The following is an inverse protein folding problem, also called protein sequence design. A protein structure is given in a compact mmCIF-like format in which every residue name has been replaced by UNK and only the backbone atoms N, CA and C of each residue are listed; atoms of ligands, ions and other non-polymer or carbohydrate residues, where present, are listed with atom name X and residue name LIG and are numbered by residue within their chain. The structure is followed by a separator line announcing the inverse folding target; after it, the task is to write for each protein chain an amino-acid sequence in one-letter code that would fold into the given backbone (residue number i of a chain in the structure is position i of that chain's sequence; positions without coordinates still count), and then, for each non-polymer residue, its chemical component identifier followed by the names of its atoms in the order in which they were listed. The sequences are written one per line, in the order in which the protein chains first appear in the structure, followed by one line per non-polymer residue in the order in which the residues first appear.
data_IF_754037017385
#
_entry.id   IF_754037017385
#
_cell.length_a   1.000
_cell.length_b   1.000
_cell.length_c   1.000
_cell.angle_alpha   90.00
_cell.angle_beta   90.00
_cell.angle_gamma   90.00
#
_symmetry.space_group_name_H-M   'P 1'
#
loop_
_entity.id
_entity.type
_entity.pdbx_description
1 polymer ?
#
# COMPACT_ATOMS: atom_id res chain seq x y z
N UNK A 1 -65.99 -29.80 68.10
CA UNK A 1 -64.85 -29.35 67.73
C UNK A 1 -64.30 -29.75 66.69
N UNK A 2 -64.46 -29.16 65.81
CA UNK A 2 -63.94 -29.15 64.51
C UNK A 2 -63.10 -28.18 64.01
N UNK A 3 -61.39 -27.78 63.87
CA UNK A 3 -60.72 -27.07 63.58
C UNK A 3 -60.62 -26.96 61.97
N UNK A 4 -61.40 -26.36 61.11
CA UNK A 4 -61.21 -25.54 60.04
C UNK A 4 -59.34 -25.03 59.90
N UNK A 5 -58.58 -25.83 58.99
CA UNK A 5 -57.30 -25.26 58.53
C UNK A 5 -57.57 -24.21 56.90
N UNK A 6 -57.27 -23.15 57.13
CA UNK A 6 -57.41 -22.47 56.47
C UNK A 6 -56.14 -22.43 55.26
N UNK A 7 -55.95 -22.82 54.43
CA UNK A 7 -54.40 -22.93 53.71
C UNK A 7 -54.69 -21.55 52.59
N UNK A 8 -53.66 -21.01 52.84
CA UNK A 8 -53.21 -19.77 52.10
C UNK A 8 -52.72 -19.96 51.30
N UNK A 9 -53.03 -19.99 49.74
CA UNK A 9 -52.48 -19.60 48.24
C UNK A 9 -51.89 -18.79 48.34
N UNK A 10 -50.66 -18.57 48.82
CA UNK A 10 -49.83 -17.37 48.04
C UNK A 10 -49.58 -17.27 46.58
N UNK A 11 -49.93 -16.89 45.82
CA UNK A 11 -50.02 -16.48 44.38
C UNK A 11 -48.90 -15.90 44.22
N UNK A 12 -47.86 -15.57 44.01
CA UNK A 12 -46.72 -15.01 43.53
C UNK A 12 -46.80 -14.10 42.10
N UNK A 13 -46.56 -13.48 41.83
CA UNK A 13 -46.77 -12.58 40.65
C UNK A 13 -45.03 -12.89 39.96
N UNK A 14 -45.43 -13.90 39.13
CA UNK A 14 -44.21 -13.85 37.63
C UNK A 14 -43.94 -12.47 37.44
N UNK A 15 -42.98 -11.57 37.51
CA UNK A 15 -42.29 -10.69 37.25
C UNK A 15 -41.79 -11.09 35.75
N UNK A 16 -42.16 -11.22 34.79
CA UNK A 16 -41.58 -11.09 33.60
C UNK A 16 -40.62 -9.66 33.50
N UNK A 17 -39.37 -10.03 33.37
CA UNK A 17 -38.48 -9.38 33.19
C UNK A 17 -38.69 -9.26 31.82
N UNK A 18 -39.74 -8.34 30.83
CA UNK A 18 -39.51 -7.42 29.38
C UNK A 18 -37.92 -7.25 29.63
N UNK A 19 -37.13 -7.33 29.36
CA UNK A 19 -35.52 -7.19 29.10
C UNK A 19 -35.92 -5.99 28.27
N UNK A 20 -36.01 -4.41 28.53
CA UNK A 20 -35.96 -3.33 27.44
C UNK A 20 -35.26 -3.06 26.74
N UNK A 21 -35.27 -3.57 25.42
CA UNK A 21 -34.51 -3.82 24.23
C UNK A 21 -34.27 -2.33 24.04
N UNK A 22 -33.44 -1.77 23.92
CA UNK A 22 -33.25 -0.51 23.62
C UNK A 22 -33.88 0.23 22.54
N UNK A 23 -33.92 1.24 21.81
CA UNK A 23 -34.43 1.92 20.42
C UNK A 23 -33.24 1.90 19.68
N UNK A 24 -33.62 0.45 18.59
CA UNK A 24 -32.32 0.52 17.73
C UNK A 24 -32.05 -1.39 17.87
N UNK A 25 -31.86 -1.90 19.04
CA UNK A 25 -31.56 -3.58 19.01
C UNK A 25 -33.04 -4.28 18.51
N UNK A 26 -32.27 -5.28 17.97
CA UNK A 26 -33.14 -6.61 17.09
C UNK A 26 -33.95 -7.21 18.32
N UNK A 27 -35.34 -6.96 18.27
CA UNK A 27 -36.78 -7.36 19.48
C UNK A 27 -36.61 -9.00 19.15
N UNK A 28 -37.03 -9.44 19.49
CA UNK A 28 -37.51 -10.91 19.35
C UNK A 28 -38.63 -10.96 18.06
N UNK A 29 -39.60 -10.09 17.98
CA UNK A 29 -40.41 -9.87 16.97
C UNK A 29 -39.48 -9.66 15.40
N UNK A 30 -38.36 -8.82 15.71
CA UNK A 30 -37.91 -8.21 14.44
C UNK A 30 -37.15 -9.87 14.11
N UNK A 31 -36.15 -10.37 15.34
CA UNK A 31 -36.07 -11.69 14.43
C UNK A 31 -36.54 -12.75 13.99
N UNK A 32 -37.80 -12.82 14.95
CA UNK A 32 -38.57 -14.01 14.33
C UNK A 32 -39.44 -13.76 12.31
N UNK A 33 -39.79 -12.36 12.62
CA UNK A 33 -39.93 -11.68 11.23
C UNK A 33 -38.19 -12.44 10.22
N UNK A 34 -37.24 -11.95 10.59
CA UNK A 34 -35.45 -12.14 10.02
C UNK A 34 -35.89 -13.74 9.48
N UNK A 35 -35.79 -14.36 10.34
CA UNK A 35 -35.95 -15.80 10.08
C UNK A 35 -36.71 -16.50 9.19
N UNK A 36 -38.33 -15.96 9.18
CA UNK A 36 -39.25 -16.55 8.61
C UNK A 36 -39.39 -16.01 6.73
N UNK A 37 -38.43 -14.85 6.55
CA UNK A 37 -38.24 -13.88 4.72
C UNK A 37 -36.95 -14.81 4.67
N UNK A 38 -36.40 -15.72 5.08
CA UNK A 38 -35.66 -16.91 4.93
C UNK A 38 -35.89 -17.98 3.93
N UNK A 39 -35.34 -18.13 2.86
CA UNK A 39 -35.50 -19.33 2.10
C UNK A 39 -34.38 -20.80 3.02
N UNK A 40 -35.39 -21.66 2.83
CA UNK A 40 -34.91 -23.06 3.09
C UNK A 40 -35.16 -24.01 2.34
N UNK A 41 -34.37 -23.87 0.84
CA UNK A 41 -34.74 -24.57 -0.09
C UNK A 41 -33.71 -25.63 -0.01
N UNK A 42 -34.08 -26.98 -0.54
CA UNK A 42 -33.26 -27.92 -0.71
C UNK A 42 -31.68 -27.38 -0.92
N UNK A 43 -31.30 -26.45 -2.40
CA UNK A 43 -30.64 -25.93 -2.14
C UNK A 43 -29.65 -24.79 -1.55
N UNK A 44 -30.59 -24.01 -0.89
CA UNK A 44 -30.09 -23.43 0.53
C UNK A 44 -29.32 -24.51 1.47
N UNK A 45 -30.11 -24.87 1.63
CA UNK A 45 -29.11 -26.45 2.82
C UNK A 45 -28.08 -27.17 2.24
N UNK A 46 -28.25 -27.05 1.14
CA UNK A 46 -27.15 -28.00 0.18
C UNK A 46 -26.14 -26.92 0.02
N UNK A 47 -25.69 -25.91 -0.06
CA UNK A 47 -25.15 -24.53 0.11
C UNK A 47 -24.37 -24.19 1.27
N UNK A 48 -25.10 -24.72 2.53
CA UNK A 48 -24.53 -24.16 3.80
C UNK A 48 -23.65 -25.11 4.28
N UNK A 49 -24.65 -26.56 4.03
CA UNK A 49 -23.43 -27.94 4.47
C UNK A 49 -22.21 -27.67 3.28
N UNK A 50 -22.40 -27.37 2.05
CA UNK A 50 -21.02 -27.14 1.69
C UNK A 50 -19.94 -26.09 2.20
N UNK A 51 -20.46 -24.56 2.16
CA UNK A 51 -19.84 -23.82 3.09
C UNK A 51 -19.44 -24.09 4.47
N UNK A 52 -20.13 -24.90 5.51
CA UNK A 52 -19.37 -25.57 6.59
C UNK A 52 -18.04 -26.37 6.44
N UNK A 53 -17.81 -26.30 5.10
CA UNK A 53 -16.61 -27.21 4.82
C UNK A 53 -15.68 -26.62 4.00
N UNK A 54 -16.11 -25.23 3.11
CA UNK A 54 -15.35 -25.03 2.15
C UNK A 54 -15.18 -23.29 2.73
N UNK A 55 -14.01 -23.01 1.49
CA UNK A 55 -14.15 -21.38 1.92
C UNK A 55 -14.92 -20.77 0.82
N UNK A 56 -15.49 -19.50 1.65
CA UNK A 56 -16.34 -18.83 0.49
C UNK A 56 -15.81 -18.93 -1.26
N UNK A 57 -14.99 -18.05 -0.89
CA UNK A 57 -14.04 -17.84 -2.30
C UNK A 57 -13.61 -18.95 -2.86
N UNK A 58 -13.86 -20.20 -2.13
CA UNK A 58 -13.82 -21.70 -3.45
C UNK A 58 -15.60 -21.62 -3.81
N UNK A 59 -16.12 -21.44 -3.26
CA UNK A 59 -16.96 -21.70 -3.84
C UNK A 59 -17.95 -20.58 -5.40
N UNK A 60 -17.27 -19.53 -4.34
CA UNK A 60 -17.89 -18.42 -5.49
C UNK A 60 -17.05 -18.49 -6.68
N UNK A 61 -15.68 -19.13 -6.68
CA UNK A 61 -15.09 -19.15 -8.11
C UNK A 61 -15.78 -18.91 -9.22
N UNK A 62 -15.80 -18.46 -10.28
CA UNK A 62 -16.63 -18.44 -11.32
C UNK A 62 -15.61 -19.97 -12.50
N UNK A 63 -16.54 -20.57 -12.71
CA UNK A 63 -15.76 -21.11 -13.79
C UNK A 63 -15.86 -20.96 -15.18
N UNK A 64 -16.55 -19.73 -15.48
CA UNK A 64 -16.91 -18.90 -16.53
C UNK A 64 -16.42 -17.74 -17.33
N UNK A 65 -15.13 -17.64 -16.22
CA UNK A 65 -14.46 -16.34 -16.41
C UNK A 65 -13.74 -16.41 -17.43
N UNK A 66 -13.59 -15.45 -18.58
CA UNK A 66 -13.03 -15.84 -20.17
C UNK A 66 -11.36 -15.23 -19.42
N UNK A 67 -10.92 -14.73 -18.05
CA UNK A 67 -9.97 -13.98 -17.77
C UNK A 67 -8.67 -15.06 -17.90
N UNK A 68 -7.69 -14.96 -18.50
CA UNK A 68 -6.78 -16.13 -18.68
C UNK A 68 -5.29 -15.89 -18.25
N UNK A 69 -4.75 -16.76 -17.96
CA UNK A 69 -3.34 -16.39 -17.27
C UNK A 69 -2.21 -16.54 -18.80
N UNK A 70 -2.82 -16.29 -19.86
CA UNK A 70 -1.83 -16.49 -20.97
C UNK A 70 -1.03 -15.30 -21.13
N UNK A 71 0.53 -15.50 -21.50
CA UNK A 71 1.62 -14.15 -21.16
C UNK A 71 1.81 -13.39 -22.52
N UNK A 72 0.81 -14.00 -23.57
CA UNK A 72 0.79 -12.88 -24.53
C UNK A 72 0.38 -11.48 -24.34
N UNK A 73 1.49 -10.44 -24.66
CA UNK A 73 1.53 -9.13 -24.83
C UNK A 73 1.52 -8.25 -26.18
N UNK A 74 1.06 -7.84 -26.43
CA UNK A 74 1.52 -7.04 -27.79
C UNK A 74 2.04 -5.97 -27.55
N UNK A 75 2.70 -5.78 -26.51
CA UNK A 75 3.73 -4.44 -26.06
C UNK A 75 4.18 -5.16 -24.59
N UNK A 76 5.02 -4.95 -24.38
CA UNK A 76 5.98 -5.78 -23.40
C UNK A 76 7.76 -5.11 -23.12
N UNK A 77 7.51 -4.54 -21.79
CA UNK A 77 9.12 -3.94 -21.43
C UNK A 77 9.66 -5.11 -20.64
N UNK A 78 11.24 -5.23 -21.43
CA UNK A 78 11.96 -6.36 -20.62
C UNK A 78 12.51 -6.05 -19.66
N UNK A 79 12.19 -6.97 -18.76
CA UNK A 79 12.62 -7.55 -17.30
C UNK A 79 13.66 -8.70 -16.99
N UNK A 80 14.48 -8.76 -15.92
CA UNK A 80 15.43 -9.41 -15.56
C UNK A 80 15.74 -10.01 -14.27
N UNK A 81 14.97 -11.20 -13.44
CA UNK A 81 14.72 -11.20 -12.60
C UNK A 81 13.46 -11.01 -11.44
N UNK A 82 13.09 -11.53 -10.71
CA UNK A 82 12.03 -11.15 -9.67
C UNK A 82 12.40 -11.10 -8.14
N UNK A 83 11.74 -10.18 -7.77
CA UNK A 83 12.47 -9.88 -6.16
C UNK A 83 11.33 -10.16 -5.05
N UNK A 84 11.58 -10.34 -4.24
CA UNK A 84 11.10 -10.74 -2.84
C UNK A 84 11.15 -9.82 -2.09
N UNK A 85 9.60 -9.24 -1.01
CA UNK A 85 9.64 -8.12 0.04
C UNK A 85 9.56 -9.42 1.20
N UNK A 86 9.52 -10.53 1.13
CA UNK A 86 8.91 -11.45 1.84
C UNK A 86 7.48 -11.18 3.33
N UNK A 87 8.00 -11.39 4.29
CA UNK A 87 7.09 -10.83 5.22
C UNK A 87 6.99 -9.28 5.51
N UNK A 88 7.04 -8.07 4.71
CA UNK A 88 7.53 -6.85 4.66
C UNK A 88 6.49 -5.79 4.08
N UNK A 89 6.06 -5.07 4.53
CA UNK A 89 5.10 -3.86 3.81
C UNK A 89 6.13 -2.59 2.84
N UNK A 90 7.41 -3.44 2.46
CA UNK A 90 8.55 -2.63 1.46
C UNK A 90 7.72 -2.74 -0.03
N UNK A 91 6.80 -3.10 -0.51
CA UNK A 91 6.61 -3.27 -1.51
C UNK A 91 6.59 -1.91 -2.99
N UNK A 92 6.05 -0.50 -1.99
CA UNK A 92 6.55 0.68 -2.49
C UNK A 92 7.98 0.83 -3.19
N UNK A 93 9.07 0.43 -1.74
CA UNK A 93 10.34 0.19 -2.27
C UNK A 93 10.58 -0.18 -3.14
N UNK A 94 10.50 -1.59 -3.29
CA UNK A 94 10.80 -2.71 -4.89
C UNK A 94 10.13 -2.10 -5.87
N UNK A 95 9.03 -1.99 -5.59
CA UNK A 95 8.46 -1.43 -7.23
C UNK A 95 9.04 -0.47 -7.96
N UNK A 96 9.43 0.89 -6.97
CA UNK A 96 10.29 1.96 -7.27
C UNK A 96 11.44 2.02 -7.63
N UNK A 97 12.27 0.85 -6.83
CA UNK A 97 13.75 0.50 -6.99
C UNK A 97 13.92 -0.58 -8.68
N UNK A 98 12.65 -1.36 -8.66
CA UNK A 98 12.77 -1.95 -9.66
C UNK A 98 12.32 -1.54 -11.00
N UNK A 99 11.78 -0.24 -11.21
CA UNK A 99 11.58 0.65 -12.26
C UNK A 99 12.93 1.14 -12.81
N UNK A 100 13.94 1.76 -11.94
CA UNK A 100 15.32 2.20 -12.26
C UNK A 100 16.12 1.21 -11.96
N UNK A 101 16.13 -0.42 -11.58
CA UNK A 101 16.66 -1.41 -12.25
C UNK A 101 16.61 -1.85 -13.67
N UNK A 102 15.32 -1.38 -14.35
CA UNK A 102 15.39 -1.89 -15.36
C UNK A 102 16.16 -1.25 -16.38
N UNK A 103 15.64 0.25 -15.80
CA UNK A 103 16.60 1.17 -17.06
C UNK A 103 17.93 0.99 -17.03
N UNK A 104 18.47 0.79 -15.75
CA UNK A 104 20.02 0.24 -15.59
C UNK A 104 20.39 -1.21 -16.21
N UNK A 105 19.78 -2.24 -16.24
CA UNK A 105 20.04 -3.23 -16.35
C UNK A 105 19.83 -3.74 -17.86
N UNK A 106 18.61 -2.27 -18.90
CA UNK A 106 19.10 -2.13 -20.33
C UNK A 106 19.68 -1.25 -20.80
N UNK A 107 20.40 -0.33 -19.89
CA UNK A 107 21.04 0.53 -20.50
C UNK A 107 22.71 -0.08 -20.81
N UNK A 108 23.05 -0.94 -19.71
CA UNK A 108 24.56 -1.88 -19.06
C UNK A 108 24.24 -2.85 -19.90
N UNK A 109 23.35 -3.73 -20.30
CA UNK A 109 23.23 -4.95 -20.71
C UNK A 109 23.66 -5.77 -19.94
N UNK A 110 22.94 -5.79 -18.55
CA UNK A 110 23.23 -6.38 -17.22
C UNK A 110 22.63 -7.68 -17.58
N UNK A 111 23.08 -8.64 -16.20
CA UNK A 111 22.17 -9.88 -15.99
C UNK A 111 21.02 -9.01 -15.19
N UNK A 112 20.72 -10.33 -14.23
CA UNK A 112 20.21 -9.64 -12.91
C UNK A 112 20.60 -9.13 -12.39
N UNK A 113 19.75 -7.74 -11.86
CA UNK A 113 20.63 -7.16 -10.93
C UNK A 113 19.15 -6.16 -10.21
N UNK A 114 19.73 -5.97 -8.75
CA UNK A 114 19.09 -5.79 -7.92
C UNK A 114 19.75 -4.83 -6.47
N UNK A 115 19.17 -3.16 -6.72
CA UNK A 115 19.24 -2.58 -5.25
C UNK A 115 19.04 -3.06 -3.85
N UNK A 116 19.81 -2.79 -2.63
CA UNK A 116 19.46 -3.08 -1.73
C UNK A 116 18.52 -2.46 -0.81
N UNK A 117 17.09 -3.31 -1.04
CA UNK A 117 16.10 -2.96 -0.14
C UNK A 117 16.08 -2.44 1.15
N UNK A 118 17.03 -3.38 1.82
CA UNK A 118 17.28 -3.01 3.11
C UNK A 118 18.35 -1.78 3.30
N UNK A 119 19.36 -1.23 2.71
CA UNK A 119 20.08 -0.11 2.86
C UNK A 119 19.11 1.28 2.82
N UNK A 120 18.15 1.20 1.90
CA UNK A 120 17.28 2.48 1.48
C UNK A 120 16.24 2.31 2.27
N UNK A 121 15.60 1.13 3.12
CA UNK A 121 14.61 0.85 4.21
C UNK A 121 14.99 1.91 5.92
N UNK A 122 16.68 1.09 5.81
CA UNK A 122 16.97 1.64 6.96
C UNK A 122 16.85 3.12 7.19
N UNK A 123 16.71 4.05 6.04
CA UNK A 123 16.96 5.83 6.27
C UNK A 123 15.53 5.81 6.13
N UNK A 124 14.55 5.17 5.25
CA UNK A 124 13.01 5.09 5.63
C UNK A 124 12.98 5.47 6.84
N UNK A 125 12.89 3.71 7.49
CA UNK A 125 12.55 3.87 9.06
C UNK A 125 12.75 5.40 10.06
N UNK A 126 14.33 5.27 9.66
CA UNK A 126 14.98 6.82 10.93
C UNK A 126 14.43 8.42 10.31
N UNK A 127 14.00 8.56 9.00
CA UNK A 127 13.38 9.44 8.65
C UNK A 127 11.33 9.52 8.65
N UNK A 128 11.04 8.39 8.58
CA UNK A 128 9.68 8.36 9.33
C UNK A 128 9.75 8.49 10.82
N UNK A 129 10.94 8.53 11.55
CA UNK A 129 10.57 8.32 13.34
C UNK A 129 11.16 9.74 13.68
N UNK A 130 12.32 10.62 13.01
CA UNK A 130 12.44 11.91 13.06
C UNK A 130 11.06 12.68 12.48
N UNK A 131 10.38 12.01 11.44
CA UNK A 131 8.52 12.86 11.17
C UNK A 131 7.81 13.12 12.10
N UNK A 132 7.78 11.60 12.60
CA UNK A 132 7.02 11.51 13.82
C UNK A 132 7.34 12.28 15.04
N UNK A 133 8.66 12.37 15.56
CA UNK A 133 9.22 12.92 16.67
C UNK A 133 9.05 14.78 16.60
N UNK A 134 9.17 15.03 14.78
CA UNK A 134 9.42 16.28 14.46
C UNK A 134 7.62 17.03 14.68
N UNK A 135 6.56 16.57 14.42
CA UNK A 135 5.32 16.47 14.25
C UNK A 135 4.91 16.66 15.33
N UNK A 136 5.26 15.73 16.31
CA UNK A 136 4.76 15.87 17.49
C UNK A 136 5.49 17.19 18.60
N UNK A 137 6.85 17.71 18.41
CA UNK A 137 7.04 18.87 18.98
C UNK A 137 6.16 20.11 18.36
N UNK A 138 6.10 19.60 17.25
CA UNK A 138 4.89 21.31 16.37
C UNK A 138 3.95 21.37 17.00
N UNK A 139 3.32 19.85 17.09
CA UNK A 139 2.01 20.00 17.85
C UNK A 139 1.72 20.18 19.15
N UNK A 140 2.93 20.52 19.96
CA UNK A 140 2.99 19.96 21.17
C UNK A 140 1.81 20.76 22.08
N UNK A 141 1.69 21.93 21.65
CA UNK A 141 0.53 22.65 22.33
C UNK A 141 -1.01 22.55 22.43
N UNK A 142 -0.85 21.54 21.33
CA UNK A 142 -2.44 20.65 20.75
C UNK A 142 -2.95 20.16 21.77
N UNK A 143 -3.78 19.72 22.48
CA UNK A 143 -4.32 18.44 23.15
C UNK A 143 -4.28 17.02 22.68
N UNK A 144 -4.26 16.06 23.38
CA UNK A 144 -4.22 14.67 23.15
C UNK A 144 -5.44 14.03 22.26
N UNK A 145 -6.13 14.74 22.87
CA UNK A 145 -7.55 14.41 21.74
C UNK A 145 -7.77 15.55 20.38
N UNK A 146 -6.56 16.32 20.07
CA UNK A 146 -6.86 17.17 18.57
C UNK A 146 -6.75 15.55 17.72
N UNK A 147 -7.57 16.08 16.41
CA UNK A 147 -7.55 14.78 15.74
C UNK A 147 -6.03 14.35 14.69
N UNK A 148 -5.57 15.44 14.59
CA UNK A 148 -3.86 15.26 13.65
C UNK A 148 -3.37 14.76 15.20
N UNK A 149 -3.11 14.78 16.71
CA UNK A 149 -2.11 14.68 17.38
C UNK A 149 -2.64 13.04 17.30
N UNK A 150 -3.93 12.53 18.00
CA UNK A 150 -4.32 11.41 17.86
C UNK A 150 -3.67 10.42 17.05
N UNK A 151 -4.12 11.01 15.65
CA UNK A 151 -3.70 10.17 14.18
C UNK A 151 -1.91 9.72 14.20
N UNK A 152 -1.18 10.68 15.05
CA UNK A 152 0.09 10.83 14.82
C UNK A 152 0.58 9.86 15.73
N UNK A 153 -0.20 9.64 17.26
CA UNK A 153 0.16 9.08 18.09
C UNK A 153 -0.42 7.70 17.97
N UNK A 154 -1.24 7.18 16.72
CA UNK A 154 -1.84 6.17 16.23
C UNK A 154 -0.88 4.95 15.23
N UNK A 155 -0.31 6.15 14.48
CA UNK A 155 0.40 5.89 13.19
C UNK A 155 1.76 6.68 13.56
N UNK A 156 2.51 6.32 14.41
CA UNK A 156 4.07 6.47 14.33
C UNK A 156 5.25 5.95 13.61
N UNK A 157 4.78 4.65 13.08
CA UNK A 157 5.77 4.26 12.28
C UNK A 157 4.81 3.36 11.28
N UNK A 158 5.40 3.67 10.04
CA UNK A 158 5.18 2.00 9.08
C UNK A 158 6.25 1.83 8.25
N UNK A 159 6.12 0.39 7.74
CA UNK A 159 6.45 0.07 6.64
C UNK A 159 6.60 -0.09 5.50
N UNK A 160 5.11 0.87 5.02
CA UNK A 160 4.48 0.97 3.94
C UNK A 160 5.01 2.59 3.29
N UNK A 161 4.70 2.75 1.97
CA UNK A 161 4.56 3.95 1.35
C UNK A 161 4.83 4.46 0.32
N UNK A 162 4.88 5.41 -0.66
CA UNK A 162 4.63 5.66 -1.68
C UNK A 162 5.84 5.63 -2.43
N UNK A 163 6.24 6.81 -3.69
CA UNK A 163 6.63 6.59 -4.99
C UNK A 163 8.16 8.15 -4.26
N UNK A 164 6.89 8.79 -3.42
CA UNK A 164 7.46 10.00 -2.92
C UNK A 164 8.52 9.67 -2.28
N UNK A 165 8.36 8.23 -1.25
CA UNK A 165 9.09 7.96 -0.36
C UNK A 165 10.67 7.49 -1.04
N UNK A 166 10.49 6.65 -2.11
CA UNK A 166 12.19 6.29 -3.12
C UNK A 166 12.05 7.08 -3.69
N UNK A 167 11.92 8.30 -4.08
CA UNK A 167 12.40 9.06 -4.53
C UNK A 167 13.39 10.07 -3.32
N UNK A 168 12.48 10.27 -2.24
CA UNK A 168 13.42 11.28 -0.83
C UNK A 168 14.75 10.70 -0.46
N UNK A 169 14.22 8.99 -0.30
CA UNK A 169 15.50 8.16 0.50
C UNK A 169 16.70 8.20 -0.66
N UNK A 170 16.25 7.71 -2.13
CA UNK A 170 17.57 7.41 -2.99
C UNK A 170 18.27 8.82 -3.61
N UNK A 171 17.65 10.05 -3.72
CA UNK A 171 17.97 11.24 -3.80
C UNK A 171 18.74 11.63 -3.02
N UNK A 172 18.35 11.28 -1.62
CA UNK A 172 19.28 12.11 0.11
C UNK A 172 20.35 10.99 -0.17
N UNK A 173 20.45 9.88 0.18
CA UNK A 173 21.29 8.85 0.72
C UNK A 173 21.80 8.25 -0.05
N UNK A 174 21.28 8.38 -1.45
CA UNK A 174 22.02 7.46 -2.59
C UNK A 174 21.85 5.99 -2.55
N UNK A 175 21.96 4.82 -2.96
CA UNK A 175 22.11 3.86 -3.22
C UNK A 175 23.11 2.86 -3.24
N UNK A 176 23.15 1.48 -3.23
CA UNK A 176 23.73 0.27 -3.39
C UNK A 176 23.42 -0.78 -3.72
N UNK A 177 23.91 -1.40 -4.24
CA UNK A 177 23.79 -2.90 -5.10
C UNK A 177 23.49 -4.20 -3.56
N UNK A 178 22.55 -5.12 -3.67
CA UNK A 178 22.03 -5.69 -2.93
C UNK A 178 23.18 -7.08 -2.41
N UNK A 179 24.02 -6.95 -3.15
CA UNK A 179 25.46 -8.07 -1.90
C UNK A 179 25.91 -6.68 -1.47
N UNK A 180 25.90 -5.72 -1.35
CA UNK A 180 26.71 -4.60 -0.32
C UNK A 180 25.47 -4.74 0.40
N UNK A 181 24.72 -4.58 1.17
CA UNK A 181 23.92 -4.91 2.14
C UNK A 181 22.91 -5.37 1.90
N UNK A 182 23.06 -7.12 2.17
CA UNK A 182 21.86 -8.08 1.86
C UNK A 182 20.66 -7.61 2.83
N UNK A 183 19.46 -8.60 2.25
CA UNK A 183 18.00 -8.81 3.22
C UNK A 183 18.90 -9.55 4.41
N UNK A 184 18.32 -8.63 5.42
CA UNK A 184 18.71 -9.66 6.83
C UNK A 184 17.14 -10.42 7.23
N UNK A 185 17.12 -11.04 8.57
CA UNK A 185 16.12 -11.78 8.63
C UNK A 185 14.63 -10.60 8.97
N UNK A 186 15.34 -9.53 9.68
CA UNK A 186 14.25 -9.11 10.35
C UNK A 186 13.79 -7.83 8.97
N UNK A 187 14.67 -7.32 8.02
CA UNK A 187 14.27 -6.93 6.74
C UNK A 187 13.03 -7.66 6.01
N UNK A 188 13.05 -9.10 5.91
CA UNK A 188 12.59 -9.81 5.64
C UNK A 188 11.52 -10.20 6.42
N UNK A 189 11.03 -9.90 7.60
CA UNK A 189 10.21 -9.96 8.78
C UNK A 189 9.83 -8.72 9.46
N UNK A 190 9.56 -7.54 8.62
CA UNK A 190 9.65 -6.40 9.52
C UNK A 190 8.39 -5.88 11.15
N UNK A 191 7.76 -6.85 10.66
CA UNK A 191 6.40 -6.48 12.06
C UNK A 191 7.29 -6.46 13.39
N UNK A 192 7.51 -6.79 13.56
CA UNK A 192 8.07 -6.82 14.75
C UNK A 192 8.93 -5.80 15.60
N UNK A 193 10.14 -5.29 14.45
CA UNK A 193 11.18 -4.50 14.58
C UNK A 193 10.71 -3.14 14.72
N UNK A 194 9.26 -3.02 13.88
CA UNK A 194 8.44 -2.09 13.45
C UNK A 194 7.41 -1.55 14.76
N UNK A 195 7.10 -2.49 15.46
CA UNK A 195 6.49 -2.94 16.37
C UNK A 195 7.30 -2.21 17.69
N UNK A 196 8.44 -2.37 17.75
CA UNK A 196 9.66 -2.06 19.20
C UNK A 196 9.40 -0.35 18.63
N UNK A 197 10.04 -0.22 17.60
CA UNK A 197 10.77 1.03 17.16
C UNK A 197 8.81 2.05 17.71
N UNK A 198 7.69 1.50 16.84
CA UNK A 198 6.44 2.30 17.20
C UNK A 198 6.50 2.87 18.48
N UNK A 199 6.84 1.40 19.28
CA UNK A 199 6.23 1.65 21.20
C UNK A 199 7.62 2.57 21.31
N UNK A 200 8.36 2.64 20.67
CA UNK A 200 9.43 3.77 21.55
C UNK A 200 9.34 5.37 21.11
N UNK A 201 8.49 5.76 19.96
CA UNK A 201 8.32 6.69 19.45
C UNK A 201 7.25 7.41 20.34
N UNK A 202 6.11 6.40 20.47
CA UNK A 202 4.89 6.79 21.75
C UNK A 202 5.51 7.33 23.24
N UNK A 203 6.50 6.76 23.72
CA UNK A 203 7.11 7.19 24.57
C UNK A 203 7.68 7.81 24.53
N UNK A 204 8.84 8.70 23.44
CA UNK A 204 9.50 9.66 22.83
C UNK A 204 8.65 10.33 22.81
N UNK A 205 7.28 10.70 21.80
CA UNK A 205 6.55 11.78 21.96
C UNK A 205 5.58 12.17 22.76
N UNK A 206 5.09 11.35 24.07
CA UNK A 206 4.75 11.70 24.96
C UNK A 206 5.90 12.74 25.72
N UNK A 207 7.16 11.98 26.05
CA UNK A 207 8.74 12.55 27.19
C UNK A 207 8.58 14.05 26.21
N UNK A 208 8.68 14.26 24.84
CA UNK A 208 8.40 15.60 24.21
C UNK A 208 7.61 16.48 24.62
N UNK A 209 6.01 16.30 24.97
CA UNK A 209 4.99 17.03 25.13
C UNK A 209 5.23 17.17 26.27
N UNK A 210 5.45 16.71 27.39
CA UNK A 210 5.50 16.55 28.27
C UNK A 210 6.80 17.68 28.95
N UNK A 211 8.24 17.76 28.37
CA UNK A 211 8.99 19.13 28.39
C UNK A 211 8.42 20.08 27.81
N UNK A 212 7.68 20.09 26.39
CA UNK A 212 7.13 21.37 25.82
C UNK A 212 5.88 22.05 27.44
N UNK A 213 4.79 21.41 27.74
CA UNK A 213 4.27 21.37 28.77
C UNK A 213 4.89 22.21 29.72
N UNK A 214 6.22 21.66 30.65
CA UNK A 214 6.76 22.47 31.22
C UNK A 214 7.99 23.18 30.65
N UNK A 215 7.46 23.87 29.65
CA UNK A 215 8.36 25.42 29.17
C UNK A 215 9.55 24.98 28.81
N UNK A 216 10.25 23.77 28.29
CA UNK A 216 11.28 23.56 27.53
C UNK A 216 11.02 24.43 26.62
N UNK A 217 12.19 24.77 25.85
CA UNK A 217 12.94 25.93 24.83
C UNK A 217 13.18 24.77 23.29
N UNK A 218 12.40 25.11 22.03
CA UNK A 218 12.57 24.72 20.98
C UNK A 218 13.97 24.02 20.75
N UNK A 219 15.42 24.53 21.43
CA UNK A 219 16.09 23.80 21.08
C UNK A 219 16.89 22.89 22.18
N UNK A 220 16.42 22.63 23.27
CA UNK A 220 16.02 21.43 24.28
C UNK A 220 15.46 20.33 23.60
N UNK A 221 14.31 20.44 22.98
CA UNK A 221 13.31 19.36 22.09
C UNK A 221 14.35 18.72 21.52
N UNK A 222 14.83 19.55 20.38
CA UNK A 222 15.69 19.43 19.72
C UNK A 222 16.63 18.25 20.11
N UNK A 223 17.55 19.15 20.65
CA UNK A 223 18.34 18.22 21.37
C UNK A 223 18.36 16.41 21.63
N UNK A 224 16.85 16.23 22.71
CA UNK A 224 16.33 15.53 23.14
C UNK A 224 15.78 14.27 21.60
N UNK A 225 15.27 15.25 20.81
CA UNK A 225 15.01 14.25 19.67
C UNK A 225 16.44 13.96 18.61
N UNK A 226 17.55 14.57 19.01
CA UNK A 226 18.91 13.83 18.10
C UNK A 226 19.41 12.45 19.07
N UNK A 227 18.90 12.85 20.51
CA UNK A 227 18.98 11.72 21.38
C UNK A 227 18.57 10.46 21.17
N UNK A 228 17.19 10.39 21.17
CA UNK A 228 16.06 9.80 21.31
C UNK A 228 16.25 8.99 19.56
N UNK A 229 16.30 9.90 18.32
CA UNK A 229 16.50 9.53 16.44
C UNK A 229 18.29 8.42 17.36
N UNK A 230 19.23 8.46 17.77
CA UNK A 230 20.55 7.62 18.36
C UNK A 230 19.63 6.63 18.81
N UNK A 231 18.69 6.59 19.45
CA UNK A 231 18.47 5.21 20.46
C UNK A 231 17.63 4.36 18.60
N UNK A 232 16.47 5.12 17.98
CA UNK A 232 16.09 4.27 16.66
C UNK A 232 17.25 3.79 15.59
N UNK A 233 18.34 5.06 15.69
CA UNK A 233 19.45 4.40 15.06
C UNK A 233 20.35 3.23 15.13
N UNK A 234 20.45 2.87 16.82
CA UNK A 234 20.65 1.69 16.70
C UNK A 234 20.24 0.66 16.93
N UNK A 235 18.53 0.72 16.81
CA UNK A 235 18.17 -0.63 16.71
C UNK A 235 18.01 -0.78 15.24
N UNK A 236 17.88 0.25 14.61
CA UNK A 236 17.90 -0.34 12.97
C UNK A 236 19.10 -1.07 12.78
N UNK A 237 20.16 -0.75 12.81
CA UNK A 237 21.74 -1.16 12.84
C UNK A 237 21.37 -2.25 13.36
N UNK A 238 21.22 -2.50 14.89
CA UNK A 238 21.12 -4.16 14.98
C UNK A 238 20.13 -5.00 14.15
N UNK A 239 19.17 -4.39 13.73
CA UNK A 239 18.32 -5.45 12.97
C UNK A 239 18.44 -5.37 11.68
N UNK A 240 18.93 -4.27 11.04
CA UNK A 240 18.84 -4.26 9.41
C UNK A 240 20.83 -4.41 9.04
N UNK A 241 21.58 -4.26 10.02
CA UNK A 241 23.06 -4.11 9.37
C UNK A 241 23.38 -2.74 9.66
N UNK A 242 24.80 -2.43 9.50
CA UNK A 242 24.81 -0.86 9.50
C UNK A 242 25.18 -0.52 7.73
N UNK A 243 24.71 0.20 7.50
CA UNK A 243 24.84 0.94 6.75
C UNK A 243 26.39 1.53 6.11
N UNK A 244 26.60 1.09 4.85
CA UNK A 244 27.98 1.37 4.01
C UNK A 244 28.41 3.00 3.85
N UNK A 245 29.29 3.23 4.06
CA UNK A 245 29.86 4.53 3.57
C UNK A 245 30.40 4.64 2.79
N UNK A 246 31.20 3.52 2.14
CA UNK A 246 31.99 3.26 0.93
C UNK A 246 31.77 1.81 1.04
N UNK A 247 32.07 1.39 -0.30
CA UNK A 247 32.18 -0.01 -0.87
C UNK A 247 32.89 -0.16 -2.18
N UNK A 248 33.34 -1.15 -2.77
CA UNK A 248 33.60 -1.74 -3.74
C UNK A 248 33.08 -3.13 -4.46
N UNK A 249 32.73 -2.77 -6.15
CA UNK A 249 31.25 -3.02 -6.54
C UNK A 249 31.93 -3.59 -7.75
N UNK A 250 31.66 -4.53 -8.48
CA UNK A 250 31.78 -5.44 -9.81
C UNK A 250 30.84 -5.25 -10.67
N UNK A 251 30.59 -4.37 -11.39
CA UNK A 251 29.48 -4.99 -12.58
C UNK A 251 29.96 -6.04 -13.49
N UNK A 252 28.86 -6.49 -13.58
CA UNK A 252 28.97 -7.79 -14.55
C UNK A 252 28.18 -7.73 -15.66
N UNK A 253 28.64 -8.22 -16.99
CA UNK A 253 27.39 -7.90 -18.07
C UNK A 253 26.47 -9.24 -17.92
N UNK A 254 25.68 -8.94 -18.82
CA UNK A 254 24.50 -10.56 -18.87
C UNK A 254 25.26 -11.59 -19.35
N UNK A 255 25.90 -12.33 -19.29
CA UNK A 255 27.41 -13.30 -18.83
C UNK A 255 27.66 -13.63 -17.88
N UNK A 256 27.51 -12.36 -16.86
CA UNK A 256 28.29 -12.51 -15.57
C UNK A 256 29.85 -12.45 -16.00
N UNK A 257 30.27 -11.32 -16.82
CA UNK A 257 31.74 -11.04 -17.08
C UNK A 257 32.24 -9.63 -16.62
N UNK A 258 33.38 -9.48 -15.50
CA UNK A 258 33.08 -8.16 -14.97
C UNK A 258 33.50 -7.14 -16.54
N UNK A 259 32.86 -6.23 -16.17
CA UNK A 259 33.12 -4.80 -16.96
C UNK A 259 33.76 -3.93 -16.51
N UNK A 260 33.74 -3.73 -14.93
CA UNK A 260 34.33 -2.72 -14.00
C UNK A 260 34.33 -3.09 -12.71
N UNK A 261 35.08 -2.26 -11.98
CA UNK A 261 35.73 -2.15 -10.83
C UNK A 261 35.91 -1.18 -10.04
N UNK A 262 35.13 -0.57 -9.24
CA UNK A 262 35.38 0.82 -8.49
C UNK A 262 34.77 0.82 -7.26
N UNK A 263 35.30 1.87 -6.47
CA UNK A 263 35.02 1.98 -5.30
C UNK A 263 34.41 3.08 -4.95
N UNK A 264 32.72 3.21 -4.65
CA UNK A 264 32.20 3.70 -4.60
C UNK A 264 31.71 4.27 -3.10
N UNK A 265 30.84 5.49 -2.85
CA UNK A 265 29.92 5.93 -2.24
C UNK A 265 28.66 5.73 -2.35
N UNK A 266 27.49 5.22 -2.11
CA UNK A 266 25.79 5.34 -2.12
C UNK A 266 25.44 6.51 -2.90
N UNK A 267 26.13 7.66 -2.69
CA UNK A 267 25.79 8.69 -3.34
C UNK A 267 26.46 9.03 -5.47
N UNK A 268 27.89 8.75 -4.73
CA UNK A 268 28.37 8.54 -6.09
C UNK A 268 27.61 7.03 -7.26
N UNK A 269 27.56 6.01 -6.51
CA UNK A 269 26.98 5.20 -7.32
C UNK A 269 25.03 5.39 -7.59
N UNK A 270 24.73 5.89 -7.08
CA UNK A 270 23.23 6.36 -7.32
C UNK A 270 23.52 7.56 -8.39
N UNK A 271 24.48 8.70 -8.79
CA UNK A 271 25.08 9.62 -9.50
C UNK A 271 25.24 9.25 -10.81
N UNK A 272 25.85 7.66 -10.76
CA UNK A 272 26.94 7.02 -11.68
C UNK A 272 25.54 6.40 -12.68
N UNK A 273 25.02 5.47 -12.07
CA UNK A 273 24.08 4.62 -12.60
C UNK A 273 22.88 5.15 -12.80
N UNK A 274 22.11 5.75 -11.50
CA UNK A 274 20.60 6.11 -11.70
C UNK A 274 20.53 7.05 -12.27
N UNK A 275 21.23 8.22 -11.58
CA UNK A 275 21.48 9.63 -12.00
C UNK A 275 20.37 10.78 -12.62
N UNK A 276 19.08 9.97 -11.95
CA UNK A 276 17.80 10.55 -12.79
C UNK A 276 17.57 11.96 -11.42
N UNK A 277 16.63 12.97 -11.97
CA UNK A 277 16.35 13.88 -10.98
C UNK A 277 14.37 13.11 -10.47
N UNK A 278 14.13 12.29 -9.73
CA UNK A 278 13.31 11.39 -9.38
C UNK A 278 12.02 12.59 -8.80
N UNK A 279 12.30 13.37 -8.60
CA UNK A 279 11.43 14.91 -8.32
C UNK A 279 10.56 15.01 -9.14
N UNK A 280 11.71 15.37 -10.42
CA UNK A 280 11.52 16.56 -11.23
C UNK A 280 10.71 15.80 -12.24
N UNK A 281 11.49 14.64 -12.82
CA UNK A 281 11.10 13.83 -13.87
C UNK A 281 9.88 12.87 -14.09
N UNK A 282 9.30 13.14 -13.09
CA UNK A 282 7.77 11.77 -12.76
C UNK A 282 6.82 12.83 -12.16
N UNK A 283 5.59 12.66 -13.05
CA UNK A 283 4.25 12.90 -12.71
C UNK A 283 3.43 11.73 -11.64
N UNK A 284 2.84 12.26 -10.66
CA UNK A 284 2.05 11.28 -9.83
C UNK A 284 0.75 11.44 -10.51
N UNK A 285 -0.18 10.05 -10.92
CA UNK A 285 -1.43 10.45 -11.72
C UNK A 285 -2.51 9.40 -10.29
N UNK A 286 -3.68 9.67 -10.18
CA UNK A 286 -4.64 8.61 -9.78
C UNK A 286 -5.55 9.03 -10.17
N UNK A 287 -6.60 7.76 -10.52
CA UNK A 287 -8.10 7.77 -10.52
C UNK A 287 -8.63 7.69 -9.29
N UNK A 288 -9.29 9.02 -8.78
CA UNK A 288 -10.21 8.79 -8.02
C UNK A 288 -11.24 9.40 -7.90
N UNK A 289 -12.01 8.84 -8.47
CA UNK A 289 -13.93 8.75 -8.88
C UNK A 289 -14.66 9.81 -7.46
N UNK A 290 -14.06 9.72 -6.53
CA UNK A 290 -14.93 9.96 -5.27
C UNK A 290 -14.57 12.08 -4.81
N UNK A 291 -14.07 12.24 -6.10
CA UNK A 291 -13.63 13.98 -6.17
C UNK A 291 -13.56 14.25 -7.25
N UNK A 292 -13.79 15.44 -7.62
CA UNK A 292 -13.58 16.42 -8.80
C UNK A 292 -12.24 16.11 -10.04
N UNK A 293 -12.02 15.27 -10.59
CA UNK A 293 -11.21 15.32 -11.60
C UNK A 293 -10.33 16.69 -12.19
N UNK A 294 -9.12 16.47 -13.00
CA UNK A 294 -8.58 17.65 -13.35
C UNK A 294 -7.82 18.75 -12.55
N UNK A 295 -8.04 18.25 -10.94
CA UNK A 295 -6.88 18.55 -9.77
C UNK A 295 -6.25 18.14 -9.49
N UNK A 296 -4.88 18.92 -8.58
CA UNK A 296 -4.34 18.13 -7.97
C UNK A 296 -4.87 18.44 -6.49
N UNK A 297 -4.34 17.58 -5.65
CA UNK A 297 -4.58 16.83 -4.27
C UNK A 297 -3.16 16.76 -3.61
N UNK A 298 -3.11 16.95 -2.73
CA UNK A 298 -2.02 16.45 -1.51
C UNK A 298 -2.72 15.92 0.02
N UNK A 299 -2.16 14.79 0.34
CA UNK A 299 -2.76 14.26 1.40
C UNK A 299 -1.63 14.87 2.62
N UNK A 300 -1.87 15.51 3.93
CA UNK A 300 -1.40 15.63 5.34
C UNK A 300 -0.40 14.62 5.96
N UNK A 301 0.86 14.66 6.14
CA UNK A 301 1.74 14.20 6.39
C UNK A 301 1.91 12.88 5.63
N UNK A 302 1.42 12.32 4.68
CA UNK A 302 1.48 11.30 3.30
C UNK A 302 2.95 11.76 2.68
N UNK A 303 4.02 11.90 3.73
CA UNK A 303 5.52 11.80 2.98
C UNK A 303 6.29 10.77 3.63
N UNK A 304 7.78 10.77 3.52
CA UNK A 304 8.88 10.12 4.30
C UNK A 304 9.57 10.25 5.34
N UNK A 305 10.09 12.02 4.90
CA UNK A 305 10.57 12.63 5.61
C UNK A 305 10.20 13.99 5.80
N UNK A 306 10.94 14.85 6.83
CA UNK A 306 10.58 16.18 7.41
C UNK A 306 10.43 17.05 6.39
N UNK A 307 11.53 17.10 5.28
CA UNK A 307 11.71 17.89 4.77
C UNK A 307 11.84 17.47 3.32
N UNK A 308 11.33 15.87 2.87
CA UNK A 308 10.98 15.52 1.81
C UNK A 308 9.76 15.49 1.00
N UNK A 309 9.31 15.31 0.10
CA UNK A 309 8.14 15.62 -0.72
C UNK A 309 7.07 14.89 -0.05
N UNK A 310 5.96 15.52 -0.22
CA UNK A 310 4.64 15.19 0.27
C UNK A 310 4.12 14.41 -0.73
N UNK A 311 3.19 13.24 -0.96
CA UNK A 311 2.42 12.54 -1.71
C UNK A 311 1.91 13.53 -2.41
N UNK A 312 1.19 14.21 -3.51
CA UNK A 312 1.34 15.08 -4.28
C UNK A 312 0.46 14.38 -5.79
N UNK A 313 -0.88 14.69 -5.99
CA UNK A 313 -1.13 13.95 -7.41
C UNK A 313 -2.28 14.48 -8.33
N UNK A 314 -1.95 14.45 -9.56
CA UNK A 314 -3.11 15.06 -10.34
C UNK A 314 -3.95 13.66 -10.50
N UNK A 315 -5.45 14.56 -9.75
CA UNK A 315 -6.80 13.23 -10.36
C UNK A 315 -7.41 13.60 -11.76
N UNK A 316 -7.29 12.23 -12.56
CA UNK A 316 -8.10 12.05 -13.46
C UNK A 316 -8.63 10.70 -13.87
N UNK A 317 -9.84 10.82 -15.15
CA UNK A 317 -10.66 10.08 -15.57
C UNK A 317 -9.52 8.71 -16.09
N UNK A 318 -10.09 7.72 -15.52
CA UNK A 318 -9.48 6.59 -16.29
C UNK A 318 -8.67 6.49 -17.51
N UNK A 319 -9.91 6.79 -18.20
CA UNK A 319 -9.42 6.83 -19.66
C UNK A 319 -8.58 8.11 -20.29
N UNK A 320 -7.76 8.74 -19.37
CA UNK A 320 -7.12 9.74 -19.61
C UNK A 320 -5.63 8.97 -19.30
N UNK A 321 -5.69 8.19 -18.32
CA UNK A 321 -4.51 7.74 -17.83
C UNK A 321 -4.17 6.45 -18.45
N UNK A 322 -5.04 5.52 -19.46
CA UNK A 322 -4.07 4.34 -19.51
C UNK A 322 -3.94 5.03 -21.09
N UNK A 323 -3.77 5.81 -22.04
CA UNK A 323 -2.89 6.23 -23.15
C UNK A 323 -1.98 6.70 -22.67
N UNK A 324 -1.18 7.25 -21.59
CA UNK A 324 -0.30 7.75 -20.79
C UNK A 324 0.75 6.83 -20.38
N UNK A 325 -0.11 5.11 -19.65
CA UNK A 325 0.54 4.32 -19.36
C UNK A 325 1.03 3.11 -20.73
N UNK A 326 -0.20 2.97 -21.86
CA UNK A 326 0.24 2.33 -23.09
C UNK A 326 1.66 3.46 -24.05
N UNK A 327 1.60 4.83 -23.64
CA UNK A 327 2.50 4.96 -24.29
C UNK A 327 4.07 5.03 -23.42
N UNK A 328 3.90 5.17 -22.20
CA UNK A 328 5.23 4.38 -21.42
C UNK A 328 5.77 2.72 -21.79
N UNK A 329 5.06 2.07 -21.87
CA UNK A 329 4.99 0.84 -22.35
C UNK A 329 5.39 0.27 -23.61
N UNK A 330 5.26 1.39 -24.71
CA UNK A 330 5.75 1.55 -25.89
C UNK A 330 6.96 1.80 -26.23
N UNK A 331 7.38 2.68 -25.80
CA UNK A 331 8.94 3.41 -25.23
C UNK A 331 9.58 2.69 -24.33
N UNK A 332 9.26 1.17 -23.84
CA UNK A 332 10.10 0.65 -23.24
C UNK A 332 9.99 1.36 -21.61
N UNK A 333 9.34 1.48 -21.52
CA UNK A 333 9.64 2.24 -20.13
C UNK A 333 8.55 1.56 -18.68
N UNK A 334 9.11 1.08 -18.16
CA UNK A 334 8.68 0.29 -16.94
C UNK A 334 7.62 1.57 -16.14
N UNK A 335 6.51 1.25 -15.15
CA UNK A 335 5.77 2.29 -14.55
C UNK A 335 5.87 2.49 -12.28
N UNK A 336 5.79 2.89 -11.70
CA UNK A 336 5.29 2.46 -10.44
C UNK A 336 4.01 2.14 -10.73
N UNK A 337 3.24 1.41 -10.17
CA UNK A 337 1.67 1.29 -9.99
C UNK A 337 1.11 0.74 -8.90
N UNK A 338 0.06 1.05 -8.78
CA UNK A 338 -0.33 0.67 -7.24
C UNK A 338 -1.90 0.53 -7.04
N UNK A 339 -2.16 -0.62 -6.40
CA UNK A 339 -3.64 -0.76 -6.55
C UNK A 339 -4.37 -0.92 -5.01
N UNK A 340 -5.74 -1.90 -5.41
CA UNK A 340 -6.17 -2.75 -4.45
C UNK A 340 -6.11 -4.13 -4.89
N UNK A 341 -5.14 -4.72 -4.72
CA UNK A 341 -4.16 -6.22 -5.11
C UNK A 341 -5.50 -7.70 -4.92
N UNK A 342 -5.82 -6.87 -3.26
CA UNK A 342 -6.64 -8.11 -2.91
C UNK A 342 -8.36 -8.73 -3.46
N UNK A 343 -8.66 -7.46 -4.00
CA UNK A 343 -10.25 -7.57 -4.52
C UNK A 343 -9.91 -8.45 -5.89
N UNK A 344 -10.58 -9.64 -5.83
CA UNK A 344 -11.39 -10.33 -6.95
C UNK A 344 -9.57 -11.25 -7.45
N UNK A 345 -8.95 -11.26 -6.15
CA UNK A 345 -7.42 -11.93 -6.74
C UNK A 345 -7.53 -13.43 -6.95
N UNK A 346 -7.72 -14.07 -7.82
CA UNK A 346 -7.54 -15.34 -7.54
C UNK A 346 -5.75 -15.97 -7.97
N UNK A 347 -4.92 -16.45 -6.52
CA UNK A 347 -3.71 -16.52 -6.04
C UNK A 347 -3.31 -18.10 -7.06
N UNK A 348 -4.13 -18.60 -7.19
CA UNK A 348 -3.72 -19.79 -8.04
C UNK A 348 -3.57 -19.71 -9.64
N UNK A 349 -3.98 -18.84 -10.45
CA UNK A 349 -3.85 -18.34 -11.56
C UNK A 349 -2.61 -17.42 -11.73
N UNK A 350 -2.68 -16.20 -10.43
CA UNK A 350 -2.05 -15.20 -11.03
C UNK A 350 -3.03 -14.02 -11.09
N UNK A 351 -3.89 -14.25 -11.67
CA UNK A 351 -5.42 -13.35 -12.14
C UNK A 351 -5.96 -12.36 -11.71
N UNK A 352 -6.32 -11.65 -11.72
CA UNK A 352 -7.19 -10.22 -11.12
C UNK A 352 -8.38 -9.85 -12.25
N UNK A 353 -9.19 -10.50 -11.98
CA UNK A 353 -10.56 -10.62 -12.65
C UNK A 353 -12.07 -9.81 -11.81
N UNK A 354 -12.54 -9.05 -12.68
CA UNK A 354 -13.91 -8.82 -11.93
C UNK A 354 -14.84 -9.95 -12.20
N UNK A 355 -14.64 -10.46 -12.44
CA UNK A 355 -14.98 -12.06 -12.85
C UNK A 355 -14.48 -13.55 -12.46
N UNK A 356 -13.42 -12.99 -11.60
CA UNK A 356 -12.85 -14.40 -10.53
C UNK A 356 -14.23 -14.92 -9.94
N UNK A 357 -14.38 -14.15 -9.03
CA UNK A 357 -15.65 -14.85 -7.87
C UNK A 357 -16.97 -13.84 -8.02
N UNK A 358 -18.05 -15.15 -8.26
CA UNK A 358 -19.52 -14.78 -8.14
C UNK A 358 -19.87 -14.52 -6.88
N UNK A 359 -19.88 -13.62 -6.48
CA UNK A 359 -20.69 -13.70 -4.87
C UNK A 359 -22.17 -13.26 -4.78
N UNK A 360 -22.71 -12.74 -6.14
CA UNK A 360 -24.03 -12.34 -6.16
C UNK A 360 -24.77 -13.16 -6.22
N UNK A 361 -24.35 -14.22 -7.35
CA UNK A 361 -25.00 -15.53 -7.07
C UNK A 361 -24.98 -16.43 -5.95
N UNK A 362 -23.96 -16.96 -5.04
CA UNK A 362 -23.13 -17.50 -4.19
C UNK A 362 -24.46 -17.08 -2.63
N UNK A 363 -24.68 -15.65 -3.24
CA UNK A 363 -26.22 -14.74 -1.94
C UNK A 363 -26.96 -14.79 -1.93
N UNK A 364 -27.33 -14.95 -3.25
CA UNK A 364 -28.89 -14.36 -4.10
C UNK A 364 -28.71 -12.67 -3.44
N UNK A 365 -27.65 -11.86 -3.57
CA UNK A 365 -27.46 -9.88 -3.00
C UNK A 365 -26.86 -9.70 -4.45
N UNK A 366 -27.01 -8.32 -4.41
CA UNK A 366 -25.98 -7.50 -5.11
C UNK A 366 -24.93 -6.66 -4.21
N UNK A 367 -23.77 -6.33 -4.97
CA UNK A 367 -22.59 -5.59 -4.21
C UNK A 367 -22.90 -4.39 -5.07
N UNK A 368 -24.05 -3.64 -5.17
CA UNK A 368 -23.76 -2.30 -6.11
C UNK A 368 -23.25 -1.04 -6.16
N UNK A 369 -22.07 -0.77 -4.78
CA UNK A 369 -20.97 0.39 -4.87
C UNK A 369 -20.23 0.57 -5.93
N UNK A 370 -19.92 1.16 -6.35
CA UNK A 370 -19.11 1.80 -7.40
C UNK A 370 -17.83 1.93 -6.57
N UNK A 371 -16.99 2.50 -7.47
CA UNK A 371 -15.53 2.70 -6.93
C UNK A 371 -15.51 3.77 -6.15
N UNK A 372 -15.93 4.99 -6.60
CA UNK A 372 -16.27 6.33 -5.47
C UNK A 372 -16.83 5.71 -4.27
N UNK A 373 -18.19 4.95 -4.28
CA UNK A 373 -18.54 5.01 -3.24
C UNK A 373 -17.85 3.63 -2.02
N UNK A 374 -17.27 2.95 -2.69
CA UNK A 374 -15.96 2.05 -2.13
C UNK A 374 -14.49 2.54 -1.11
N UNK A 375 -14.53 3.77 -2.73
CA UNK A 375 -13.53 4.73 -1.24
C UNK A 375 -14.03 5.39 -0.82
N UNK A 376 -15.32 6.20 -0.78
CA UNK A 376 -16.22 6.94 0.23
C UNK A 376 -16.03 6.26 1.67
N UNK A 377 -16.76 4.62 1.40
CA UNK A 377 -17.05 4.22 2.59
C UNK A 377 -15.73 3.14 3.14
N UNK A 378 -14.93 3.58 2.70
CA UNK A 378 -13.45 3.05 3.36
C UNK A 378 -13.48 1.26 2.77
N UNK A 379 -13.79 0.71 2.12
CA UNK A 379 -14.36 0.01 1.34
C UNK A 379 -13.32 -0.51 0.45
N UNK A 380 -12.84 0.19 -0.31
CA UNK A 380 -11.29 0.17 -0.97
C UNK A 380 -10.35 1.27 -1.45
N UNK A 381 -9.02 1.26 -1.41
CA UNK A 381 -8.17 1.90 -1.47
C UNK A 381 -6.76 1.25 -2.01
N UNK A 382 -5.33 2.26 -2.46
CA UNK A 382 -4.39 1.45 -2.83
C UNK A 382 -4.14 0.50 -1.24
N UNK A 383 -3.33 -0.71 -1.65
CA UNK A 383 -2.76 -1.66 -1.02
C UNK A 383 -1.56 -2.00 -0.79
N UNK A 384 -1.23 -1.96 -2.26
CA UNK A 384 0.22 -2.72 -3.17
C UNK A 384 0.83 -2.43 -3.97
N UNK A 385 2.00 -2.10 -3.93
CA UNK A 385 2.48 -1.15 -5.34
C UNK A 385 3.41 -2.39 -6.29
N UNK A 386 3.59 -2.11 -7.35
CA UNK A 386 3.65 -3.57 -8.15
C UNK A 386 4.54 -2.46 -9.54
N UNK A 387 5.43 -3.33 -10.28
CA UNK A 387 5.86 -2.38 -11.75
C UNK A 387 5.12 -2.97 -12.85
N UNK A 388 4.36 -1.62 -13.09
CA UNK A 388 3.33 -1.72 -14.42
C UNK A 388 4.11 -1.80 -15.52
N UNK A 389 3.95 -3.19 -16.61
CA UNK A 389 5.54 -3.44 -17.63
C UNK A 389 4.73 -3.88 -18.90
N UNK A 390 3.25 -4.05 -18.81
CA UNK A 390 3.34 -4.99 -19.76
C UNK A 390 1.54 -4.16 -20.51
N UNK A 391 1.11 -4.08 -21.78
CA UNK A 391 -0.24 -3.84 -21.86
C UNK A 391 -0.70 -5.36 -23.40
N UNK A 392 -1.93 -5.75 -23.35
CA UNK A 392 -2.06 -6.01 -24.38
C UNK A 392 -3.48 -5.11 -25.17
N UNK A 393 -3.37 -5.30 -26.80
CA UNK A 393 -4.09 -4.50 -27.37
C UNK A 393 -4.88 -5.07 -28.34
N UNK A 394 -6.25 -4.44 -28.29
CA UNK A 394 -7.03 -5.15 -29.52
C UNK A 394 -6.46 -4.62 -30.87
N UNK A 395 -7.30 -5.01 -32.05
CA UNK A 395 -7.30 -4.34 -32.98
C UNK A 395 -7.37 -2.73 -33.20
N UNK A 396 -8.25 -1.99 -32.23
CA UNK A 396 -8.75 -0.94 -32.78
C UNK A 396 -7.80 -0.26 -31.80
N UNK A 397 -6.86 -0.78 -30.74
CA UNK A 397 -5.59 -0.43 -29.96
C UNK A 397 -6.25 -0.38 -28.50
N UNK A 398 -7.10 -0.80 -27.99
CA UNK A 398 -7.50 -0.99 -26.78
C UNK A 398 -7.02 -1.46 -25.78
N UNK A 399 -6.74 -1.54 -25.06
CA UNK A 399 -5.94 -2.65 -24.08
C UNK A 399 -7.27 -3.89 -23.38
N UNK A 400 -6.83 -4.77 -23.90
CA UNK A 400 -7.67 -6.11 -22.74
C UNK A 400 -7.07 -6.31 -21.83
N UNK A 401 -5.75 -6.70 -21.31
CA UNK A 401 -5.41 -7.02 -20.27
C UNK A 401 -4.11 -6.18 -20.29
N UNK A 402 -3.47 -6.04 -19.00
CA UNK A 402 -2.06 -5.38 -18.70
C UNK A 402 -1.35 -6.72 -17.71
N UNK A 403 -0.29 -6.62 -17.76
CA UNK A 403 0.70 -7.01 -16.87
C UNK A 403 1.54 -6.61 -15.57
N UNK A 404 1.87 -6.77 -14.33
CA UNK A 404 2.77 -5.99 -13.47
C UNK A 404 3.91 -6.87 -13.05
N UNK A 405 4.83 -6.62 -12.84
CA UNK A 405 6.54 -7.26 -12.03
C UNK A 405 6.13 -7.69 -10.42
N UNK A 406 5.54 -8.53 -9.85
CA UNK A 406 5.25 -8.39 -8.37
C UNK A 406 6.73 -8.47 -7.29
N UNK A 407 6.60 -8.43 -6.65
CA UNK A 407 7.54 -8.46 -5.56
C UNK A 407 7.28 -10.02 -4.53
N UNK A 408 6.47 -10.66 -5.09
CA UNK A 408 5.92 -11.66 -4.07
C UNK A 408 7.13 -13.27 -4.53
N UNK A 409 8.38 -12.82 -4.89
CA UNK A 409 9.37 -13.86 -5.51
C UNK A 409 8.79 -14.51 -6.92
N UNK A 410 9.62 -15.39 -7.80
CA UNK A 410 9.31 -16.04 -8.71
C UNK A 410 8.14 -17.38 -8.63
N UNK A 411 8.06 -17.21 -7.85
CA UNK A 411 7.14 -19.21 -7.18
C UNK A 411 5.62 -17.79 -7.36
N UNK A 412 5.23 -16.95 -7.56
CA UNK A 412 3.91 -16.11 -6.71
C UNK A 412 3.31 -16.04 -8.46
N UNK A 413 1.86 -16.00 -8.67
CA UNK A 413 1.63 -15.70 -9.53
C UNK A 413 1.98 -15.98 -10.74
N UNK A 414 1.95 -15.60 -12.13
CA UNK A 414 2.96 -15.93 -13.64
C UNK A 414 4.04 -15.68 -13.01
N UNK A 415 4.85 -16.72 -13.02
CA UNK A 415 6.39 -16.52 -12.71
C UNK A 415 6.55 -15.19 -12.13
N UNK A 416 6.53 -14.47 -11.03
CA UNK A 416 6.44 -13.81 -10.57
C UNK A 416 5.52 -12.64 -10.80
N UNK A 417 4.84 -12.34 -11.53
CA UNK A 417 3.78 -11.55 -12.70
C UNK A 417 2.50 -11.65 -12.35
N UNK A 418 1.74 -10.66 -12.34
CA UNK A 418 0.40 -10.40 -11.91
C UNK A 418 -0.27 -10.24 -13.43
N UNK A 419 -1.60 -11.02 -13.87
CA UNK A 419 -2.28 -10.35 -15.24
C UNK A 419 -3.14 -9.73 -14.77
N UNK A 420 -3.66 -8.71 -14.85
CA UNK A 420 -5.18 -7.89 -14.78
C UNK A 420 -6.15 -7.53 -16.10
N UNK A 421 -6.86 -8.02 -15.86
CA UNK A 421 -8.11 -7.46 -17.26
C UNK A 421 -8.61 -5.93 -17.16
N UNK A 422 -8.23 -5.94 -18.62
CA UNK A 422 -9.05 -3.94 -18.43
C UNK A 422 -9.98 -3.10 -17.46
N UNK A 423 -11.39 -4.21 -16.98
CA UNK A 423 -11.82 -3.76 -16.48
C UNK A 423 -11.47 -4.01 -14.88
N UNK A 424 -10.70 -4.44 -14.56
CA UNK A 424 -10.19 -5.53 -13.32
C UNK A 424 -9.53 -3.87 -13.13
N UNK A 425 -8.32 -3.20 -13.91
CA UNK A 425 -7.49 -1.91 -13.58
C UNK A 425 -8.59 -0.79 -13.76
N UNK A 426 -9.84 -0.73 -14.39
CA UNK A 426 -10.96 0.85 -13.77
C UNK A 426 -11.32 0.41 -12.60
N UNK A 427 -11.47 -0.41 -12.36
CA UNK A 427 -11.72 -0.65 -10.91
C UNK A 427 -11.52 -0.48 -10.03
N UNK A 428 -9.82 -1.02 -9.91
CA UNK A 428 -8.98 -1.73 -8.71
C UNK A 428 -7.90 -0.67 -8.80
N UNK A 429 -7.35 0.14 -10.15
CA UNK A 429 -5.93 0.70 -9.86
C UNK A 429 -6.07 2.27 -9.69
N UNK A 430 -5.40 2.67 -8.35
CA UNK A 430 -5.37 3.68 -7.85
C UNK A 430 -3.53 4.84 -8.34
N UNK A 431 -2.69 4.27 -8.45
CA UNK A 431 -1.66 5.61 -8.67
C UNK A 431 -0.94 4.76 -9.82
N UNK A 432 -0.56 5.65 -10.80
CA UNK A 432 0.77 5.20 -11.72
C UNK A 432 1.38 6.46 -11.61
N UNK A 433 2.91 6.44 -11.60
CA UNK A 433 3.95 7.65 -11.02
C UNK A 433 4.54 7.01 -12.83
N UNK A 434 4.78 8.36 -13.40
CA UNK A 434 5.13 8.18 -15.14
C UNK A 434 5.96 9.26 -15.27
N UNK A 435 6.86 9.25 -16.29
CA UNK A 435 7.72 10.27 -16.75
C UNK A 435 7.19 11.47 -17.29
N UNK A 436 7.39 12.73 -17.10
CA UNK A 436 6.87 13.71 -17.53
C UNK A 436 6.45 14.02 -19.34
N UNK A 437 7.70 13.52 -19.60
CA UNK A 437 7.67 12.87 -20.94
C UNK A 437 6.52 12.81 -21.92
N UNK A 438 5.83 12.00 -21.50
CA UNK A 438 4.59 11.16 -21.83
C UNK A 438 3.14 11.84 -21.71
N UNK A 439 3.38 13.02 -20.25
CA UNK A 439 2.43 13.89 -19.95
C UNK A 439 2.39 15.42 -20.98
N UNK A 440 1.19 15.36 -21.80
CA UNK A 440 0.71 16.07 -22.21
C UNK A 440 1.15 17.76 -21.26
N UNK A 441 1.25 18.57 -22.53
CA UNK A 441 1.70 19.84 -21.27
C UNK A 441 0.59 20.34 -20.75
N UNK A 442 -1.04 20.31 -21.10
CA UNK A 442 -2.14 21.00 -20.69
C UNK A 442 -2.13 20.23 -19.01
N UNK A 443 -1.81 18.93 -19.00
CA UNK A 443 -1.91 18.03 -18.14
C UNK A 443 -0.86 18.65 -17.17
N UNK A 444 0.60 18.85 -17.24
CA UNK A 444 1.69 19.06 -16.41
C UNK A 444 1.09 20.45 -15.74
N UNK A 445 0.42 21.51 -16.41
CA UNK A 445 0.36 22.77 -16.10
C UNK A 445 -0.55 22.24 -15.00
N UNK A 446 -1.49 22.01 -14.83
CA UNK A 446 -2.60 21.42 -13.81
C UNK A 446 -1.71 20.27 -13.00
N UNK A 447 -0.78 19.96 -13.35
CA UNK A 447 -0.05 19.44 -11.84
C UNK A 447 0.68 20.19 -11.33
N UNK A 448 1.15 21.21 -11.85
CA UNK A 448 1.70 22.14 -11.30
C UNK A 448 1.02 23.20 -10.52
N UNK A 449 -0.22 23.14 -10.70
CA UNK A 449 -1.14 23.99 -9.36
C UNK A 449 -0.86 23.96 -7.91
N UNK A 450 -1.38 24.85 -7.15
CA UNK A 450 -2.03 25.15 -5.80
C UNK A 450 -2.37 23.46 -5.68
N UNK A 451 -2.61 22.71 -4.71
CA UNK A 451 -3.14 21.12 -4.55
C UNK A 451 -3.89 21.83 -3.46
N UNK A 452 -5.27 20.81 -3.82
CA UNK A 452 -6.00 20.99 -2.78
C UNK A 452 -5.62 19.87 -1.73
N UNK A 453 -5.03 20.63 -0.73
CA UNK A 453 -4.89 19.65 0.77
C UNK A 453 -6.40 19.08 1.76
N UNK A 454 -5.99 17.47 1.65
CA UNK A 454 -6.92 16.94 2.63
C UNK A 454 -6.20 16.43 3.38
N UNK A 455 -7.03 15.97 4.68
CA UNK A 455 -6.29 15.96 5.95
C UNK A 455 -5.76 14.24 6.32
N UNK A 456 -4.89 13.98 6.76
CA UNK A 456 -3.98 12.59 7.23
C UNK A 456 -4.99 11.50 7.50
N UNK A 457 -6.51 12.07 7.68
CA UNK A 457 -7.17 10.53 7.25
C UNK A 457 -8.29 10.45 6.38
N UNK A 458 -7.83 11.07 5.39
CA UNK A 458 -8.40 11.06 4.41
C UNK A 458 -8.87 9.56 3.87
N UNK A 459 -9.86 8.60 3.24
CA UNK A 459 -9.48 7.48 2.62
C UNK A 459 -8.18 7.17 1.46
N UNK A 460 -8.04 7.65 1.33
CA UNK A 460 -6.99 7.60 0.32
C UNK A 460 -5.08 8.09 1.11
N UNK A 461 -5.58 8.25 2.04
CA UNK A 461 -4.28 8.10 2.71
C UNK A 461 -4.32 6.41 3.25
N UNK A 462 -3.20 5.64 2.27
CA UNK A 462 -3.19 4.35 2.03
C UNK A 462 -1.94 4.37 1.56
N UNK A 463 -0.33 3.52 2.49
CA UNK A 463 0.18 3.17 2.40
C UNK A 463 0.59 2.28 1.17
N UNK A 464 0.99 1.85 0.37
CA UNK A 464 1.09 0.42 -0.20
C UNK A 464 2.54 -0.31 0.80
N UNK A 465 1.68 -1.15 0.96
CA UNK A 465 2.18 -2.14 1.80
C UNK A 465 2.66 -3.96 1.39
#
# INVERSE_FOLDING_TARGET
MKKIFLTLLLAAPALTLSAQVGKGGITPEMLEKIKSEQPNTAADRALRTALSGTSINQLAKNPNNPASSDTYFSHSVPSKGITDQQSSGRCWLFTGMNVMRAKMIKKYDLGAFQFSQSYSFFYDQLEKSNLFLQAVIDNAKKPMDDKLVEWLFKNPLSDGGTFCGVQDVMMKYGAVPAEVMPESYNANNTSRMSSIIALKLREYGLALRQGAAKGQKPAVLEKRKVEMLGTIYRILSTCLGEPPTTFKWTMKDAKGRPISTKEYTPKSFYEEYVGEDLKNNYVMLMNDPSRPYHRTYTIDMDRHSYDGAQWTYLNLPIEEIKPLAIASIKDSTMMYFSCDVGKFYDSKTGVLSTENFDYATLFDTDFPMDKADRIRTFASASSHAMTLMAVDLDAEGKPTKWKVENSWGPNSGVAGHLIMTDKWFDEYMFRVVIEKRFVPEKLLKLYNHEPTRLPAWDPLFSEDK
#
